data_IF_841652373512
#
_entry.id   IF_841652373512
#
_cell.length_a   1.000
_cell.length_b   1.000
_cell.length_c   1.000
_cell.angle_alpha   90.00
_cell.angle_beta   90.00
_cell.angle_gamma   90.00
#
_symmetry.space_group_name_H-M   'P 1'
#
loop_
_entity.id
_entity.type
_entity.pdbx_description
1 polymer ?
#
# COMPACT_ATOMS: atom_id res chain seq x y z
N UNK A 1 65.10 46.59 8.80
CA UNK A 1 65.58 45.47 7.87
C UNK A 1 65.70 43.94 8.64
N UNK A 2 65.74 43.70 9.80
CA UNK A 2 65.69 42.26 10.32
C UNK A 2 64.12 41.65 9.65
N UNK A 3 63.22 42.10 10.08
CA UNK A 3 61.83 41.66 9.40
C UNK A 3 62.08 41.23 7.50
N UNK A 4 62.38 41.96 7.25
CA UNK A 4 62.90 41.49 5.55
C UNK A 4 63.51 40.20 5.45
N UNK A 5 64.49 39.78 5.97
CA UNK A 5 65.45 38.85 5.98
C UNK A 5 64.78 38.22 6.65
N UNK A 6 64.34 37.68 7.52
CA UNK A 6 63.61 36.87 8.09
C UNK A 6 62.23 36.04 7.25
N UNK A 7 61.44 37.04 6.71
CA UNK A 7 60.60 36.81 5.53
C UNK A 7 61.38 36.19 4.13
N UNK A 8 62.51 36.49 4.34
CA UNK A 8 62.78 36.00 2.87
C UNK A 8 63.54 34.90 2.79
N UNK A 9 64.21 34.44 3.97
CA UNK A 9 64.60 33.28 4.48
C UNK A 9 63.11 31.96 4.83
N UNK A 10 62.33 32.24 5.13
CA UNK A 10 61.18 31.71 5.33
C UNK A 10 60.46 31.41 3.85
N UNK A 11 60.78 32.81 2.85
CA UNK A 11 60.06 31.82 1.51
C UNK A 11 61.36 31.19 0.87
N UNK A 12 62.71 31.20 0.62
CA UNK A 12 63.80 30.46 0.65
C UNK A 12 63.12 28.91 1.17
N UNK A 13 62.86 28.72 2.22
CA UNK A 13 62.69 27.32 2.93
C UNK A 13 61.75 26.83 2.49
N UNK A 14 60.65 27.58 2.43
CA UNK A 14 59.26 26.82 1.50
C UNK A 14 59.46 26.87 -0.32
N UNK A 15 59.42 28.10 -0.67
CA UNK A 15 59.41 27.66 -2.06
C UNK A 15 60.62 27.42 -3.03
N UNK A 16 62.03 27.20 -2.23
CA UNK A 16 62.65 26.76 -3.01
C UNK A 16 63.75 28.09 -3.85
N UNK A 17 64.92 27.99 -4.15
CA UNK A 17 65.95 28.61 -5.10
C UNK A 17 65.14 29.50 -6.35
N UNK A 18 64.96 30.77 -6.52
CA UNK A 18 64.31 30.89 -7.36
C UNK A 18 64.18 30.41 -8.90
N UNK A 19 65.42 30.46 -9.09
CA UNK A 19 65.85 30.51 -10.34
C UNK A 19 64.80 28.80 -10.86
N UNK A 20 64.53 27.97 -10.17
CA UNK A 20 63.25 26.92 -10.45
C UNK A 20 61.62 27.58 -10.23
N UNK A 21 61.64 28.33 -10.32
CA UNK A 21 60.08 29.19 -10.09
C UNK A 21 59.26 29.69 -11.00
N UNK A 22 60.14 29.80 -12.52
CA UNK A 22 59.95 30.11 -14.06
C UNK A 22 58.72 29.46 -14.16
N UNK A 23 58.42 28.60 -13.65
CA UNK A 23 56.84 27.68 -14.31
C UNK A 23 56.49 27.21 -13.05
N UNK A 24 55.29 27.80 -12.50
CA UNK A 24 54.48 27.31 -11.55
C UNK A 24 53.97 25.74 -11.80
N UNK A 25 53.69 25.43 -12.45
CA UNK A 25 53.27 23.39 -13.14
C UNK A 25 53.82 22.48 -12.77
N UNK A 26 54.93 23.30 -12.72
CA UNK A 26 56.24 22.45 -12.65
C UNK A 26 56.60 22.41 -11.01
N UNK A 27 57.06 23.32 -10.55
CA UNK A 27 57.28 23.82 -9.31
C UNK A 27 56.76 23.47 -8.32
N UNK A 28 55.49 23.82 -8.68
CA UNK A 28 54.84 23.91 -7.34
C UNK A 28 54.32 22.21 -6.69
N UNK A 29 54.20 21.07 -7.84
CA UNK A 29 53.86 19.81 -6.84
C UNK A 29 55.53 19.10 -6.08
N UNK A 30 55.87 19.67 -6.78
CA UNK A 30 57.75 18.99 -6.27
C UNK A 30 57.82 19.78 -5.29
N UNK A 31 57.68 20.80 -5.12
CA UNK A 31 57.53 21.88 -3.46
C UNK A 31 56.61 21.86 -2.36
N UNK A 32 55.04 20.99 -2.66
CA UNK A 32 54.20 20.59 -2.34
C UNK A 32 54.91 19.37 -1.72
N UNK A 33 55.51 18.67 -2.11
CA UNK A 33 56.36 17.32 -1.65
C UNK A 33 57.28 17.04 -0.79
N UNK A 34 57.93 18.30 -0.91
CA UNK A 34 59.29 18.37 0.19
C UNK A 34 58.70 19.34 1.10
N UNK A 35 57.69 20.14 0.82
CA UNK A 35 57.08 21.11 2.31
C UNK A 35 56.15 19.62 3.11
N UNK A 36 55.52 19.27 2.81
CA UNK A 36 54.70 18.12 3.49
C UNK A 36 55.78 17.03 3.79
N UNK A 37 57.04 17.24 3.63
CA UNK A 37 57.77 16.27 4.36
C UNK A 37 58.48 17.28 5.52
N UNK A 38 58.34 18.56 5.95
CA UNK A 38 59.36 19.31 6.87
C UNK A 38 58.30 19.40 8.03
N UNK A 39 59.29 19.63 9.55
CA UNK A 39 58.76 18.96 10.75
C UNK A 39 57.51 20.42 10.71
N UNK A 40 56.64 20.35 11.37
CA UNK A 40 55.09 20.78 11.59
C UNK A 40 56.33 22.02 12.88
N UNK A 41 56.69 22.27 13.48
CA UNK A 41 57.50 23.56 14.21
C UNK A 41 57.70 24.64 13.52
N UNK A 42 59.01 24.13 12.30
CA UNK A 42 59.49 24.92 11.64
C UNK A 42 58.34 25.62 10.44
N UNK A 43 57.35 24.84 9.99
CA UNK A 43 56.14 25.19 9.10
C UNK A 43 55.21 26.32 9.69
N UNK A 44 55.07 25.95 11.38
CA UNK A 44 54.65 26.75 12.30
C UNK A 44 55.04 28.40 11.69
N UNK A 45 56.28 28.38 12.26
CA UNK A 45 57.21 29.15 12.83
C UNK A 45 57.26 29.97 11.06
N UNK A 46 57.40 28.92 10.08
CA UNK A 46 57.31 30.10 8.89
C UNK A 46 55.88 30.56 8.12
N UNK A 47 55.22 30.14 8.68
CA UNK A 47 53.48 30.26 8.87
C UNK A 47 53.49 31.65 8.80
N UNK A 48 53.74 32.09 10.21
CA UNK A 48 53.27 33.26 11.47
C UNK A 48 54.38 34.22 10.37
N UNK A 49 55.50 34.24 10.62
CA UNK A 49 56.39 35.36 9.81
C UNK A 49 55.79 35.50 8.07
N UNK A 50 55.23 34.70 6.75
CA UNK A 50 54.89 35.14 6.15
C UNK A 50 53.08 35.80 6.20
N UNK A 51 52.67 34.96 7.06
CA UNK A 51 50.99 36.07 7.41
C UNK A 51 51.03 37.05 7.66
N UNK A 52 52.11 37.52 8.69
CA UNK A 52 52.40 39.24 9.28
C UNK A 52 52.54 39.72 7.54
N UNK A 53 53.91 39.35 7.23
CA UNK A 53 54.00 40.23 5.81
C UNK A 53 53.16 40.24 4.81
N UNK A 54 52.16 39.26 4.49
CA UNK A 54 51.03 39.07 3.70
C UNK A 54 49.70 39.72 3.98
N UNK A 55 49.99 40.36 5.25
CA UNK A 55 48.26 41.27 5.70
C UNK A 55 48.24 42.07 4.75
N UNK A 56 49.07 42.69 3.67
CA UNK A 56 48.75 44.10 2.64
C UNK A 56 47.92 43.82 1.69
N UNK A 57 47.09 44.45 1.01
CA UNK A 57 47.22 44.12 -0.54
C UNK A 57 48.26 44.28 -1.46
N UNK A 58 49.28 44.93 -1.29
CA UNK A 58 50.74 44.42 -1.75
C UNK A 58 51.91 43.50 -1.51
N UNK A 59 50.82 42.12 -0.82
CA UNK A 59 51.93 40.84 -0.79
C UNK A 59 52.76 40.13 -1.86
N UNK A 60 53.75 39.97 -1.94
CA UNK A 60 54.94 39.91 -2.86
C UNK A 60 54.47 38.49 -3.02
N UNK A 61 54.02 38.13 -4.35
CA UNK A 61 53.66 36.90 -5.00
C UNK A 61 54.29 35.79 -4.25
N UNK A 62 55.90 35.87 -3.86
CA UNK A 62 56.63 34.73 -3.27
C UNK A 62 55.75 34.51 -2.09
N UNK A 63 55.31 35.14 -1.08
CA UNK A 63 54.95 34.93 0.17
C UNK A 63 53.70 34.77 -0.15
N UNK A 64 52.99 34.81 -0.72
CA UNK A 64 51.61 34.06 -1.51
C UNK A 64 51.44 32.49 -1.73
N UNK A 65 52.86 32.32 -2.34
CA UNK A 65 52.95 30.78 -2.91
C UNK A 65 53.61 29.97 -1.91
N UNK A 66 54.22 30.51 -1.05
CA UNK A 66 54.38 30.09 0.39
C UNK A 66 53.48 30.11 1.25
N UNK A 67 52.31 30.17 1.26
CA UNK A 67 51.28 30.40 2.33
C UNK A 67 50.21 29.01 1.42
N UNK A 68 50.10 29.18 0.28
CA UNK A 68 49.65 28.11 -0.49
C UNK A 68 50.17 26.80 -0.13
N UNK A 69 51.44 26.62 -0.84
CA UNK A 69 52.27 25.37 -0.34
C UNK A 69 52.08 25.00 1.35
N UNK A 70 51.84 25.96 1.82
CA UNK A 70 52.24 25.53 3.41
C UNK A 70 50.28 25.30 3.96
N UNK A 71 49.30 25.44 3.57
CA UNK A 71 47.92 25.21 3.76
C UNK A 71 47.40 24.18 2.74
N UNK A 72 48.14 23.91 1.89
CA UNK A 72 47.77 22.26 1.05
C UNK A 72 48.78 21.50 2.07
N UNK A 73 50.19 21.76 2.11
CA UNK A 73 50.81 20.67 2.58
C UNK A 73 50.39 20.42 4.04
N UNK A 74 49.90 21.01 4.99
CA UNK A 74 49.86 21.20 6.49
C UNK A 74 48.63 21.71 6.88
N UNK A 75 47.30 21.04 6.36
CA UNK A 75 45.88 21.46 6.80
C UNK A 75 45.66 21.77 8.11
N UNK A 76 45.86 21.45 8.95
CA UNK A 76 45.60 21.80 10.01
C UNK A 76 46.22 23.30 10.47
N UNK A 77 47.61 23.53 10.45
CA UNK A 77 48.08 24.61 10.30
C UNK A 77 47.35 25.86 9.44
N UNK A 78 46.94 25.27 8.37
CA UNK A 78 46.36 26.47 7.72
C UNK A 78 45.17 27.06 8.19
N UNK A 79 44.42 25.64 8.64
CA UNK A 79 42.85 25.88 8.89
C UNK A 79 42.98 26.74 10.48
N UNK A 80 44.36 26.38 11.53
CA UNK A 80 43.59 27.08 12.64
C UNK A 80 44.27 28.87 12.55
N UNK A 81 45.14 29.64 11.11
CA UNK A 81 45.67 30.42 11.09
C UNK A 81 45.00 30.65 10.09
N UNK A 82 43.60 29.99 9.31
CA UNK A 82 42.34 30.78 8.80
C UNK A 82 42.98 30.89 7.38
N UNK A 83 43.92 30.24 6.88
CA UNK A 83 44.59 30.26 5.33
C UNK A 83 43.64 29.36 4.62
N UNK A 84 42.99 29.87 3.43
CA UNK A 84 42.34 29.15 2.53
C UNK A 84 43.17 29.24 1.41
N UNK A 85 43.85 28.07 1.21
CA UNK A 85 44.18 27.98 -0.37
C UNK A 85 43.80 28.26 -1.25
N UNK A 86 42.17 28.03 -1.31
CA UNK A 86 41.67 28.42 -2.44
C UNK A 86 41.51 30.26 -2.89
N UNK A 87 42.14 31.07 -1.59
CA UNK A 87 41.28 32.45 -1.72
C UNK A 87 43.04 33.01 -2.11
N UNK A 88 43.94 32.64 -1.25
CA UNK A 88 44.84 33.20 -1.28
C UNK A 88 45.36 32.72 -2.89
N UNK A 89 45.20 31.51 -3.50
CA UNK A 89 45.91 30.91 -4.87
C UNK A 89 45.16 32.05 -5.85
N UNK A 90 43.85 32.26 -5.48
CA UNK A 90 43.16 33.10 -6.57
C UNK A 90 43.67 34.38 -6.42
N UNK A 91 43.96 35.23 -5.07
CA UNK A 91 44.90 36.29 -5.20
C UNK A 91 46.24 36.33 -5.80
N UNK A 92 46.75 35.20 -5.28
CA UNK A 92 47.94 34.84 -6.48
C UNK A 92 48.01 35.18 -7.94
N UNK A 93 46.83 34.14 -8.78
CA UNK A 93 46.80 34.41 -9.74
C UNK A 93 46.51 35.34 -10.53
N UNK A 94 45.45 36.13 -9.48
CA UNK A 94 45.24 37.92 -10.50
C UNK A 94 46.41 38.75 -10.20
N UNK A 95 47.54 38.72 -9.43
CA UNK A 95 48.60 39.33 -9.46
C UNK A 95 49.45 38.60 -10.70
N UNK A 96 49.68 37.59 -10.91
CA UNK A 96 50.25 37.06 -12.06
C UNK A 96 49.34 37.49 -13.49
N UNK A 97 48.34 37.59 -13.34
CA UNK A 97 47.87 38.12 -14.71
C UNK A 97 48.26 39.46 -14.98
N UNK A 98 47.84 40.14 -13.59
CA UNK A 98 48.30 41.98 -13.90
C UNK A 98 49.59 42.31 -14.27
N UNK A 99 50.84 41.13 -13.82
CA UNK A 99 51.78 41.37 -13.97
C UNK A 99 52.38 40.87 -15.28
N UNK A 100 51.71 40.49 -16.30
CA UNK A 100 51.43 40.17 -17.84
C UNK A 100 51.92 38.77 -17.56
N UNK A 101 51.84 37.65 -16.77
CA UNK A 101 52.52 36.70 -16.48
C UNK A 101 51.20 35.33 -16.27
N UNK A 102 50.73 35.56 -17.56
CA UNK A 102 49.39 34.49 -17.61
C UNK A 102 49.41 33.46 -18.09
N UNK A 103 50.65 32.85 -18.43
CA UNK A 103 51.06 31.38 -18.38
C UNK A 103 51.48 31.01 -16.91
N UNK A 104 52.07 31.77 -16.22
CA UNK A 104 52.32 31.47 -14.80
C UNK A 104 50.75 31.57 -13.54
N UNK A 105 49.84 32.35 -14.10
CA UNK A 105 48.47 32.14 -13.57
C UNK A 105 47.60 31.02 -13.92
N UNK A 106 48.06 30.76 -15.02
CA UNK A 106 47.02 29.65 -15.70
C UNK A 106 47.98 28.04 -14.98
N UNK A 107 49.07 28.38 -14.98
CA UNK A 107 50.01 26.53 -13.69
C UNK A 107 49.25 26.65 -12.66
N UNK A 108 49.31 27.94 -11.74
CA UNK A 108 48.83 27.70 -10.44
C UNK A 108 47.59 27.43 -10.24
N UNK A 109 46.75 27.92 -11.04
CA UNK A 109 45.14 27.54 -10.79
C UNK A 109 45.17 26.13 -11.51
N UNK A 110 45.94 25.58 -12.35
CA UNK A 110 46.05 24.12 -12.57
C UNK A 110 46.58 23.21 -11.51
N UNK A 111 47.42 23.63 -10.90
CA UNK A 111 47.71 23.20 -9.88
C UNK A 111 46.33 22.96 -8.58
N UNK A 112 46.24 24.26 -8.39
CA UNK A 112 44.83 24.29 -7.38
C UNK A 112 43.71 23.31 -7.56
N UNK A 113 43.93 23.49 -8.98
CA UNK A 113 42.12 22.75 -9.43
C UNK A 113 42.54 21.12 -9.02
N UNK A 114 43.89 20.74 -9.41
CA UNK A 114 44.44 19.13 -9.25
C UNK A 114 44.04 18.79 -7.88
N UNK A 115 45.01 19.32 -6.78
CA UNK A 115 45.56 19.90 -5.04
C UNK A 115 43.47 19.56 -4.33
N UNK A 116 42.74 20.45 -5.08
CA UNK A 116 41.81 20.89 -4.48
C UNK A 116 40.48 20.75 -5.38
N UNK A 117 40.17 19.63 -5.67
CA UNK A 117 39.01 18.84 -6.25
C UNK A 117 37.51 19.45 -5.48
N UNK A 118 36.87 20.07 -6.37
CA UNK A 118 35.68 20.69 -6.44
C UNK A 118 35.37 22.07 -5.56
N UNK A 119 36.38 23.28 -5.94
CA UNK A 119 35.90 24.22 -5.56
C UNK A 119 35.92 25.22 -7.08
N UNK A 120 34.70 25.87 -7.37
CA UNK A 120 33.99 25.84 -8.08
C UNK A 120 34.94 27.34 -8.44
N UNK A 121 35.49 28.17 -8.06
CA UNK A 121 35.70 29.37 -7.81
C UNK A 121 36.68 29.31 -8.83
N UNK A 122 37.81 28.49 -8.08
CA UNK A 122 39.30 27.98 -8.74
C UNK A 122 39.09 27.84 -10.52
N UNK A 123 37.99 26.59 -10.73
CA UNK A 123 38.15 26.75 -11.85
C UNK A 123 37.02 26.95 -12.50
N UNK A 124 36.32 28.39 -11.85
CA UNK A 124 35.84 29.42 -12.94
C UNK A 124 36.77 30.29 -13.09
N UNK A 125 38.38 31.08 -12.58
CA UNK A 125 38.95 31.77 -12.78
C UNK A 125 40.03 31.25 -13.69
N UNK A 126 40.07 29.95 -13.77
CA UNK A 126 41.08 29.04 -15.01
C UNK A 126 40.09 28.89 -15.79
N UNK A 127 39.17 28.95 -16.17
CA UNK A 127 38.22 28.58 -17.21
C UNK A 127 38.14 30.38 -17.93
N UNK A 128 38.10 31.26 -16.80
CA UNK A 128 38.21 32.73 -17.31
C UNK A 128 39.90 33.39 -18.08
N UNK A 129 41.14 32.73 -17.22
CA UNK A 129 42.09 32.66 -17.73
C UNK A 129 42.58 32.22 -18.99
N UNK A 130 41.91 30.81 -19.37
CA UNK A 130 41.97 30.30 -20.39
C UNK A 130 41.37 30.44 -21.98
N UNK A 131 39.82 31.23 -21.60
CA UNK A 131 39.47 32.22 -22.40
C UNK A 131 40.14 33.17 -22.79
N UNK A 132 40.91 34.16 -21.68
CA UNK A 132 41.14 35.67 -22.20
C UNK A 132 42.73 34.56 -22.96
N UNK A 133 43.36 34.13 -22.97
CA UNK A 133 44.85 33.23 -23.88
C UNK A 133 44.22 32.56 -24.88
N UNK A 134 43.01 32.68 -25.29
CA UNK A 134 42.90 31.76 -26.39
C UNK A 134 42.62 30.53 -26.53
N UNK A 135 43.30 29.63 -25.14
CA UNK A 135 43.15 27.71 -24.81
C UNK A 135 41.83 27.40 -25.18
N UNK A 136 40.54 27.77 -25.65
CA UNK A 136 39.03 27.49 -25.56
C UNK A 136 39.35 26.24 -25.82
N UNK A 137 39.69 25.33 -26.57
CA UNK A 137 39.98 23.89 -27.03
C UNK A 137 40.40 23.18 -25.66
N UNK A 138 41.54 23.75 -25.40
CA UNK A 138 41.54 22.11 -23.94
C UNK A 138 40.69 22.68 -22.66
N UNK A 139 40.02 23.99 -22.42
CA UNK A 139 39.28 24.20 -21.52
C UNK A 139 37.94 23.19 -21.84
N UNK A 140 37.08 22.76 -23.27
CA UNK A 140 36.68 22.40 -23.69
C UNK A 140 37.16 20.87 -23.34
N UNK A 141 37.77 20.37 -23.51
CA UNK A 141 38.36 19.10 -23.15
C UNK A 141 38.15 18.74 -22.04
N UNK A 142 38.58 19.43 -20.97
CA UNK A 142 38.59 19.32 -19.77
C UNK A 142 37.40 18.97 -18.93
N UNK A 143 36.26 20.02 -19.42
CA UNK A 143 34.47 19.77 -19.05
C UNK A 143 34.40 18.73 -19.94
N UNK A 144 35.06 18.14 -20.82
CA UNK A 144 34.28 17.02 -21.40
C UNK A 144 34.67 15.76 -20.57
N UNK A 145 36.05 15.68 -20.09
CA UNK A 145 36.69 14.44 -19.38
C UNK A 145 35.70 14.47 -18.03
N UNK A 146 36.20 15.93 -17.49
CA UNK A 146 35.25 16.01 -16.19
C UNK A 146 33.64 15.05 -16.57
N UNK A 147 33.08 15.79 -17.63
CA UNK A 147 31.77 14.79 -18.02
C UNK A 147 31.90 13.53 -18.03
N UNK A 148 32.66 13.44 -18.70
CA UNK A 148 32.86 11.92 -18.53
C UNK A 148 33.28 10.52 -17.33
N UNK A 149 34.02 11.43 -16.64
CA UNK A 149 34.48 10.81 -14.80
C UNK A 149 32.84 10.80 -14.10
N UNK A 150 32.08 11.97 -13.99
CA UNK A 150 30.63 11.94 -13.67
C UNK A 150 30.33 11.02 -14.13
N UNK A 151 29.61 10.69 -15.63
CA UNK A 151 28.92 9.67 -16.52
C UNK A 151 29.42 8.29 -15.54
N UNK A 152 30.53 7.64 -15.48
CA UNK A 152 31.37 6.72 -15.05
C UNK A 152 30.48 6.16 -13.31
N UNK A 153 30.92 7.24 -12.61
CA UNK A 153 30.13 7.76 -11.15
C UNK A 153 28.91 7.44 -11.48
N UNK A 154 28.20 7.18 -12.01
CA UNK A 154 26.49 7.13 -12.48
C UNK A 154 26.04 8.60 -12.41
N UNK A 155 26.35 9.63 -12.39
CA UNK A 155 26.21 11.13 -11.83
C UNK A 155 25.92 11.58 -13.01
N UNK A 156 24.61 11.44 -13.99
CA UNK A 156 23.99 12.06 -15.22
C UNK A 156 23.94 13.17 -15.33
N UNK A 157 22.85 13.35 -14.03
CA UNK A 157 22.26 14.77 -14.34
C UNK A 157 23.65 16.23 -14.33
N UNK A 158 24.59 15.90 -13.45
CA UNK A 158 26.21 16.71 -13.40
C UNK A 158 26.84 16.53 -14.16
N UNK A 159 26.83 15.33 -15.01
CA UNK A 159 27.43 15.46 -16.08
C UNK A 159 26.87 16.34 -17.70
N UNK A 160 25.19 16.27 -17.27
CA UNK A 160 24.67 17.20 -18.45
C UNK A 160 24.87 18.31 -18.54
N UNK A 161 25.03 19.02 -16.82
CA UNK A 161 25.59 20.48 -16.87
C UNK A 161 26.73 20.96 -17.34
N UNK A 162 27.72 19.89 -17.29
CA UNK A 162 29.30 20.03 -18.00
C UNK A 162 29.30 19.99 -19.15
N UNK A 163 28.52 19.04 -20.07
CA UNK A 163 28.33 18.83 -21.50
C UNK A 163 27.89 20.05 -21.97
N UNK A 164 26.90 20.66 -21.50
CA UNK A 164 25.98 21.75 -22.02
C UNK A 164 26.96 23.18 -21.79
N UNK A 165 27.89 23.47 -20.92
CA UNK A 165 28.98 24.15 -20.84
C UNK A 165 30.04 23.86 -21.44
N UNK A 166 30.59 22.82 -22.22
CA UNK A 166 31.27 22.39 -23.44
C UNK A 166 30.95 22.49 -24.53
N UNK A 167 29.26 22.55 -24.80
CA UNK A 167 28.70 23.13 -25.89
C UNK A 167 28.62 24.26 -26.23
N UNK A 168 28.84 25.51 -24.83
CA UNK A 168 29.04 26.61 -25.08
C UNK A 168 29.93 27.46 -25.49
N UNK A 169 31.44 26.58 -24.64
CA UNK A 169 32.43 26.89 -25.31
C UNK A 169 33.06 26.56 -26.62
N UNK A 170 32.65 24.97 -26.96
CA UNK A 170 32.71 24.52 -28.97
C UNK A 170 31.34 23.93 -29.37
N UNK A 171 30.79 24.86 -30.02
CA UNK A 171 29.76 23.87 -30.72
C UNK A 171 30.01 23.47 -31.73
N UNK A 172 30.76 22.70 -32.20
CA UNK A 172 31.28 22.03 -33.33
C UNK A 172 31.47 20.78 -32.96
N UNK A 173 31.42 20.42 -31.54
CA UNK A 173 31.64 19.09 -30.80
C UNK A 173 31.13 17.85 -31.41
N UNK A 174 30.70 17.74 -31.80
CA UNK A 174 29.29 16.53 -32.32
C UNK A 174 29.27 15.41 -31.23
N UNK A 175 30.50 14.93 -30.75
CA UNK A 175 30.87 13.86 -29.48
C UNK A 175 30.15 14.29 -28.70
N UNK A 176 30.15 15.25 -27.86
CA UNK A 176 29.26 15.92 -27.06
C UNK A 176 27.63 15.75 -27.26
N UNK A 177 27.35 16.32 -28.16
CA UNK A 177 25.71 16.10 -28.91
C UNK A 177 25.40 14.61 -28.59
N UNK A 178 25.96 14.17 -29.27
CA UNK A 178 25.66 12.94 -29.33
C UNK A 178 25.51 11.94 -27.40
N UNK A 179 26.20 12.41 -26.70
CA UNK A 179 26.67 11.93 -25.41
C UNK A 179 25.17 12.54 -24.97
N UNK A 180 25.05 13.65 -24.76
CA UNK A 180 23.89 14.05 -24.28
C UNK A 180 22.65 13.52 -24.35
N UNK A 181 22.18 13.44 -25.92
CA UNK A 181 21.32 12.71 -26.68
C UNK A 181 20.85 10.91 -25.92
N UNK A 182 22.30 10.50 -25.84
CA UNK A 182 22.11 9.23 -25.48
C UNK A 182 21.88 9.25 -23.52
N UNK A 183 22.48 9.85 -22.97
CA UNK A 183 21.96 10.35 -21.48
C UNK A 183 20.46 10.59 -21.40
N UNK A 184 19.86 11.34 -22.26
CA UNK A 184 18.55 11.39 -22.09
C UNK A 184 17.92 10.38 -22.41
N UNK A 185 18.37 9.71 -23.41
CA UNK A 185 17.82 8.55 -24.24
C UNK A 185 17.34 7.37 -22.60
N UNK A 186 18.27 7.34 -21.81
CA UNK A 186 18.57 6.80 -21.02
C UNK A 186 17.75 7.16 -19.70
N UNK A 187 17.91 8.48 -19.33
CA UNK A 187 17.00 8.85 -18.79
C UNK A 187 15.72 8.21 -18.82
N UNK A 188 14.59 8.47 -20.05
CA UNK A 188 13.39 8.42 -20.56
C UNK A 188 13.35 7.10 -20.17
N UNK A 189 14.47 5.62 -20.77
CA UNK A 189 13.90 4.92 -20.87
C UNK A 189 14.22 3.81 -19.36
N UNK A 190 14.80 4.70 -18.33
CA UNK A 190 14.81 4.32 -17.21
C UNK A 190 13.67 4.83 -16.37
N UNK A 191 12.99 5.99 -16.80
CA UNK A 191 11.93 6.51 -16.41
C UNK A 191 10.53 5.31 -16.94
N UNK A 192 10.40 5.31 -18.12
CA UNK A 192 9.74 4.47 -18.63
C UNK A 192 9.38 2.80 -18.13
N UNK A 193 10.68 2.19 -17.73
CA UNK A 193 10.58 0.80 -16.95
C UNK A 193 10.35 0.89 -15.21
N UNK A 194 10.11 1.92 -15.13
CA UNK A 194 9.94 2.64 -13.53
C UNK A 194 8.67 2.38 -13.44
N UNK A 195 7.84 3.41 -14.65
CA UNK A 195 6.65 3.39 -14.82
C UNK A 195 5.66 2.22 -14.68
N UNK A 196 6.36 1.35 -15.79
CA UNK A 196 5.76 0.02 -16.22
C UNK A 196 5.80 -0.84 -14.97
N UNK A 197 7.02 -0.84 -14.08
CA UNK A 197 7.25 -1.71 -12.84
C UNK A 197 5.88 -1.35 -11.73
N UNK A 198 5.94 0.27 -11.81
CA UNK A 198 5.14 0.39 -10.65
C UNK A 198 3.41 0.25 -11.06
N UNK A 199 2.78 0.58 -12.84
CA UNK A 199 1.40 -0.19 -12.98
C UNK A 199 1.80 -1.86 -12.81
N UNK A 200 2.18 -2.43 -12.80
CA UNK A 200 2.05 -3.88 -12.12
C UNK A 200 2.07 -4.10 -10.67
N UNK A 201 2.84 -3.54 -10.13
CA UNK A 201 2.75 -3.16 -8.42
C UNK A 201 1.60 -2.97 -7.90
N UNK A 202 1.30 -1.61 -8.81
CA UNK A 202 -1.09 -1.31 -8.36
C UNK A 202 -1.82 -2.32 -8.75
N UNK A 203 -1.33 -2.92 -10.28
CA UNK A 203 -2.62 -3.62 -10.70
C UNK A 203 -2.39 -5.20 -9.82
N UNK A 204 -1.73 -5.65 -9.25
CA UNK A 204 -1.23 -6.61 -7.95
C UNK A 204 -1.59 -6.26 -6.97
N UNK A 205 -1.59 -5.25 -6.33
CA UNK A 205 -2.18 -4.52 -5.10
C UNK A 205 -4.06 -4.33 -5.01
N UNK A 206 -4.60 -3.85 -6.27
CA UNK A 206 -5.47 -3.85 -6.77
C UNK A 206 -6.73 -4.96 -6.86
N UNK A 207 -5.76 -6.22 -7.23
CA UNK A 207 -6.51 -7.48 -7.19
C UNK A 207 -6.40 -8.09 -5.93
N UNK A 208 -5.40 -7.71 -4.87
CA UNK A 208 -5.08 -8.23 -3.62
C UNK A 208 -6.06 -7.84 -3.05
N UNK A 209 -6.16 -6.40 -2.90
CA UNK A 209 -7.37 -5.51 -2.77
C UNK A 209 -8.80 -6.46 -2.41
N UNK A 210 -9.15 -6.66 -3.84
CA UNK A 210 -10.15 -7.39 -4.63
C UNK A 210 -10.73 -8.58 -4.21
N UNK A 211 -9.81 -9.31 -3.88
CA UNK A 211 -10.06 -10.64 -3.52
C UNK A 211 -10.33 -10.58 -2.12
N UNK A 212 -9.53 -9.97 -1.10
CA UNK A 212 -9.83 -9.07 0.22
C UNK A 212 -11.15 -8.99 0.74
N UNK A 213 -11.78 -8.22 -0.11
CA UNK A 213 -13.21 -7.68 -0.09
C UNK A 213 -14.14 -8.73 -0.10
N UNK A 214 -14.17 -9.68 -0.92
CA UNK A 214 -14.73 -10.70 -1.41
C UNK A 214 -14.60 -11.47 -0.34
N UNK A 215 -13.86 -11.84 0.43
CA UNK A 215 -13.52 -12.93 1.15
C UNK A 215 -14.24 -12.08 2.39
N UNK A 216 -14.05 -10.91 3.13
CA UNK A 216 -14.72 -10.14 4.01
C UNK A 216 -15.92 -10.38 3.75
N UNK A 217 -16.48 -9.94 2.28
CA UNK A 217 -18.11 -10.24 2.17
C UNK A 217 -18.80 -11.49 2.68
N UNK A 218 -17.74 -12.47 1.89
CA UNK A 218 -18.33 -14.02 2.16
C UNK A 218 -18.28 -14.20 3.69
N UNK A 219 -17.51 -14.11 4.47
CA UNK A 219 -17.02 -14.16 6.30
C UNK A 219 -18.98 -13.57 6.59
N UNK A 220 -19.10 -12.73 6.31
CA UNK A 220 -19.96 -11.66 6.78
C UNK A 220 -21.46 -12.41 6.02
N UNK A 221 -21.44 -12.91 5.46
CA UNK A 221 -22.49 -13.41 4.55
C UNK A 221 -23.03 -14.61 5.62
N UNK A 222 -21.63 -15.59 5.81
CA UNK A 222 -21.53 -16.53 6.48
C UNK A 222 -22.21 -16.50 7.78
N UNK A 223 -21.87 -15.72 8.34
CA UNK A 223 -21.84 -15.27 9.86
C UNK A 223 -23.19 -14.89 9.73
N UNK A 224 -23.79 -13.50 9.02
CA UNK A 224 -25.26 -13.38 9.01
C UNK A 224 -26.22 -14.95 8.75
N UNK A 225 -26.45 -15.60 7.65
CA UNK A 225 -26.75 -16.99 7.43
C UNK A 225 -26.86 -17.89 8.65
N UNK A 226 -25.38 -18.35 9.56
CA UNK A 226 -25.76 -18.69 11.16
C UNK A 226 -26.75 -17.87 11.88
N UNK A 227 -26.83 -16.14 11.71
CA UNK A 227 -27.98 -16.10 12.93
C UNK A 227 -29.24 -16.09 12.65
N UNK A 228 -29.56 -16.84 11.44
CA UNK A 228 -31.13 -17.14 10.88
C UNK A 228 -31.64 -18.78 11.95
N UNK A 229 -32.41 -18.35 12.95
CA UNK A 229 -32.80 -19.67 13.54
C UNK A 229 -33.15 -20.90 12.98
N UNK A 230 -32.41 -22.18 13.18
CA UNK A 230 -32.73 -23.27 12.67
C UNK A 230 -34.35 -23.67 13.13
N UNK A 231 -34.76 -24.47 11.98
CA UNK A 231 -35.75 -25.17 12.15
C UNK A 231 -36.42 -26.55 12.62
N UNK A 232 -36.89 -25.98 13.71
CA UNK A 232 -37.42 -27.34 15.08
C UNK A 232 -38.01 -27.93 14.13
N UNK A 233 -37.35 -29.21 14.05
CA UNK A 233 -38.25 -30.60 12.92
C UNK A 233 -39.43 -30.50 13.96
N UNK A 234 -40.74 -31.19 12.64
CA UNK A 234 -41.55 -31.18 12.97
C UNK A 234 -42.83 -29.92 13.10
N UNK A 235 -42.46 -29.03 13.53
CA UNK A 235 -43.13 -27.92 14.05
C UNK A 235 -43.24 -26.99 12.60
N UNK A 236 -44.61 -27.22 11.91
CA UNK A 236 -44.66 -26.55 10.64
C UNK A 236 -44.63 -24.81 10.65
N UNK A 237 -44.76 -24.35 11.50
CA UNK A 237 -44.63 -22.87 11.95
C UNK A 237 -43.16 -22.10 11.98
N UNK A 238 -42.34 -23.06 12.40
CA UNK A 238 -40.73 -22.98 12.50
C UNK A 238 -40.35 -23.64 11.14
N UNK A 239 -40.67 -24.09 10.28
CA UNK A 239 -40.06 -24.61 8.73
C UNK A 239 -40.43 -23.33 8.21
N UNK A 240 -41.96 -22.76 8.23
CA UNK A 240 -41.79 -21.65 6.80
C UNK A 240 -41.37 -20.33 7.15
N UNK A 241 -41.75 -20.00 9.06
CA UNK A 241 -40.87 -18.88 9.26
C UNK A 241 -39.25 -18.90 8.94
N UNK A 242 -38.22 -20.10 8.73
CA UNK A 242 -37.35 -20.34 8.48
C UNK A 242 -37.59 -19.71 6.67
N UNK A 243 -38.12 -20.92 5.98
CA UNK A 243 -38.65 -20.86 4.76
C UNK A 243 -38.25 -19.14 4.20
N UNK A 244 -39.02 -18.57 4.83
CA UNK A 244 -39.22 -16.95 4.42
C UNK A 244 -38.16 -16.13 4.47
N UNK A 245 -37.57 -16.32 5.30
CA UNK A 245 -35.81 -15.89 6.16
C UNK A 245 -34.74 -16.23 5.08
N UNK A 246 -34.88 -17.13 4.46
CA UNK A 246 -33.90 -18.44 3.85
C UNK A 246 -34.36 -17.39 2.15
N UNK A 247 -35.39 -17.27 1.76
CA UNK A 247 -35.50 -16.68 0.16
C UNK A 247 -35.53 -15.33 0.59
N UNK A 248 -35.70 -14.40 1.09
CA UNK A 248 -35.68 -12.83 1.38
C UNK A 248 -33.63 -12.99 1.62
N UNK A 249 -33.11 -13.47 2.15
CA UNK A 249 -31.73 -13.66 2.22
C UNK A 249 -31.04 -14.38 0.78
N UNK A 250 -31.30 -14.96 0.07
CA UNK A 250 -31.18 -15.68 -1.28
C UNK A 250 -31.13 -14.32 -2.19
N UNK A 251 -32.67 -13.41 -1.78
CA UNK A 251 -32.79 -12.18 -3.02
C UNK A 251 -32.18 -11.39 -2.54
N UNK A 252 -31.41 -11.21 -1.62
CA UNK A 252 -30.53 -10.06 -0.87
C UNK A 252 -29.32 -10.18 -1.41
N UNK A 253 -28.66 -11.29 -2.06
CA UNK A 253 -27.41 -12.38 -2.20
C UNK A 253 -27.31 -13.13 -3.08
N UNK A 254 -27.79 -12.52 -4.33
CA UNK A 254 -27.76 -13.60 -5.30
C UNK A 254 -26.36 -13.89 -5.56
N UNK A 255 -25.28 -13.49 -5.47
CA UNK A 255 -24.11 -13.54 -5.67
C UNK A 255 -22.98 -14.06 -4.87
N UNK A 256 -23.81 -14.53 -3.76
CA UNK A 256 -22.99 -15.53 -2.74
C UNK A 256 -22.32 -17.09 -3.11
N UNK A 257 -21.12 -17.24 -2.46
CA UNK A 257 -20.66 -18.46 -3.33
C UNK A 257 -21.34 -19.72 -2.41
N UNK A 258 -22.33 -19.56 -1.24
CA UNK A 258 -22.48 -20.84 -0.54
C UNK A 258 -23.96 -20.39 -0.86
N UNK A 259 -24.40 -19.54 -1.99
CA UNK A 259 -26.35 -19.55 -2.11
C UNK A 259 -26.91 -21.25 -2.44
N UNK A 260 -25.85 -21.85 -2.70
CA UNK A 260 -26.20 -23.31 -3.18
C UNK A 260 -26.40 -24.03 -2.01
N UNK A 261 -25.76 -24.39 -0.72
CA UNK A 261 -26.63 -24.93 0.54
C UNK A 261 -27.60 -24.35 0.48
N UNK A 262 -27.94 -23.12 0.84
CA UNK A 262 -29.55 -22.46 1.15
C UNK A 262 -30.25 -22.83 0.24
N UNK A 263 -30.10 -22.63 -1.42
CA UNK A 263 -31.29 -23.24 -2.25
C UNK A 263 -31.40 -25.25 -1.51
N UNK A 264 -30.82 -25.64 -1.68
CA UNK A 264 -30.74 -27.00 -1.43
C UNK A 264 -31.73 -27.19 0.41
N UNK A 265 -31.37 -26.72 0.87
CA UNK A 265 -31.80 -26.20 2.20
C UNK A 265 -33.66 -25.59 2.24
N UNK A 266 -33.61 -24.54 0.98
CA UNK A 266 -34.88 -23.98 0.82
C UNK A 266 -35.92 -25.46 0.22
N UNK A 267 -35.39 -26.09 -0.97
CA UNK A 267 -35.82 -27.47 -1.22
C UNK A 267 -36.23 -28.13 -0.29
N UNK A 268 -35.32 -28.93 0.52
CA UNK A 268 -35.44 -29.82 1.96
C UNK A 268 -37.06 -29.36 2.52
N UNK A 269 -36.77 -27.81 3.23
CA UNK A 269 -38.03 -27.47 3.97
C UNK A 269 -39.17 -27.43 3.36
N UNK A 270 -39.09 -27.08 1.94
CA UNK A 270 -40.40 -26.83 1.47
C UNK A 270 -41.21 -28.61 1.19
N UNK A 271 -40.42 -29.21 0.85
CA UNK A 271 -40.73 -30.74 1.14
C UNK A 271 -41.28 -31.11 1.83
N UNK A 272 -40.64 -31.06 3.25
CA UNK A 272 -41.14 -31.38 4.57
C UNK A 272 -42.32 -30.55 4.77
N UNK A 273 -42.61 -29.11 4.93
CA UNK A 273 -43.38 -28.51 4.88
C UNK A 273 -44.79 -28.99 4.28
N UNK A 274 -44.81 -29.16 2.90
CA UNK A 274 -45.90 -30.31 2.16
C UNK A 274 -45.87 -31.91 2.97
N UNK A 275 -45.47 -32.33 3.36
CA UNK A 275 -45.08 -33.60 4.05
C UNK A 275 -46.07 -33.60 5.39
N UNK A 276 -45.76 -32.33 6.06
CA UNK A 276 -46.55 -31.79 7.41
C UNK A 276 -47.78 -31.24 7.07
N UNK A 277 -48.37 -30.72 6.10
CA UNK A 277 -49.33 -30.32 5.93
C UNK A 277 -50.35 -31.81 5.48
N UNK A 278 -50.18 -32.57 4.21
CA UNK A 278 -50.40 -33.87 3.75
C UNK A 278 -50.95 -34.73 5.36
N UNK A 279 -49.92 -34.95 6.12
CA UNK A 279 -49.88 -35.41 7.23
C UNK A 279 -51.46 -34.86 8.37
N UNK A 280 -51.18 -34.26 8.26
CA UNK A 280 -52.12 -33.06 8.38
C UNK A 280 -53.73 -33.24 8.22
N UNK A 281 -53.86 -32.93 6.92
CA UNK A 281 -54.95 -33.30 6.14
C UNK A 281 -55.72 -34.87 6.38
N UNK A 282 -54.49 -36.12 6.01
CA UNK A 282 -55.12 -37.17 6.30
C UNK A 282 -55.48 -37.70 7.78
N UNK A 283 -54.87 -37.04 8.82
CA UNK A 283 -55.66 -37.18 10.17
C UNK A 283 -56.84 -36.59 10.41
N UNK A 284 -56.28 -35.35 9.98
CA UNK A 284 -58.22 -34.83 9.77
C UNK A 284 -59.38 -35.42 9.15
N UNK A 285 -59.20 -35.90 8.05
CA UNK A 285 -59.76 -36.70 6.93
C UNK A 285 -60.40 -38.19 7.72
N UNK A 286 -59.40 -38.87 8.54
CA UNK A 286 -59.59 -40.19 9.47
C UNK A 286 -60.10 -39.59 10.75
N UNK A 287 -60.30 -38.48 11.44
CA UNK A 287 -60.62 -37.93 12.30
C UNK A 287 -62.24 -37.75 12.03
N UNK A 288 -62.77 -36.91 10.88
CA UNK A 288 -63.84 -36.65 9.91
C UNK A 288 -64.34 -38.11 9.66
N UNK A 289 -63.73 -39.11 9.20
CA UNK A 289 -64.40 -40.13 8.99
C UNK A 289 -64.82 -41.42 10.18
N UNK A 290 -64.28 -41.04 11.33
CA UNK A 290 -64.60 -41.52 12.03
C UNK A 290 -65.81 -41.26 13.31
N UNK A 291 -65.75 -39.95 12.75
CA UNK A 291 -67.02 -39.08 13.60
C UNK A 291 -68.25 -39.23 12.03
N UNK A 292 -68.20 -39.79 10.86
CA UNK A 292 -69.07 -39.74 10.26
C UNK A 292 -69.87 -41.24 10.26
N UNK A 293 -68.94 -42.37 10.64
CA UNK A 293 -68.79 -43.53 10.76
C UNK A 293 -70.21 -43.67 12.09
N UNK A 294 -69.76 -42.92 13.61
CA UNK A 294 -70.26 -42.98 14.51
C UNK A 294 -71.66 -42.35 14.68
N UNK A 295 -71.97 -41.34 13.36
CA UNK A 295 -73.03 -40.85 13.25
C UNK A 295 -74.10 -41.86 12.73
N UNK A 296 -73.60 -42.38 11.47
CA UNK A 296 -74.36 -43.15 10.62
C UNK A 296 -74.66 -44.50 11.84
N UNK A 297 -73.77 -45.00 12.79
CA UNK A 297 -74.02 -45.82 13.96
C UNK A 297 -75.44 -45.31 14.50
N UNK A 298 -75.10 -44.00 14.84
CA UNK A 298 -76.48 -43.54 15.87
C UNK A 298 -77.64 -43.84 15.13
N UNK A 299 -77.08 -42.95 13.81
CA UNK A 299 -79.30 -43.13 13.22
C UNK A 299 -79.36 -44.85 12.70
N UNK A 300 -78.39 -45.49 12.33
CA UNK A 300 -78.89 -47.21 12.22
C UNK A 300 -79.49 -47.30 13.79
N UNK A 301 -79.15 -47.18 15.02
CA UNK A 301 -79.61 -47.57 16.45
C UNK A 301 -80.77 -46.99 16.41
N UNK A 302 -81.30 -45.43 16.06
CA UNK A 302 -82.58 -44.88 16.08
C UNK A 302 -83.47 -45.59 15.08
N UNK A 303 -83.22 -45.88 13.98
CA UNK A 303 -84.05 -46.28 13.31
C UNK A 303 -84.42 -48.30 13.45
N UNK A 304 -83.73 -48.83 14.36
CA UNK A 304 -83.92 -49.91 14.82
C UNK A 304 -84.57 -49.38 15.78
N UNK A 305 -83.95 -48.45 16.81
CA UNK A 305 -85.31 -48.40 18.24
C UNK A 305 -86.45 -48.02 17.41
N UNK A 306 -86.95 -47.51 16.86
CA UNK A 306 -88.31 -47.11 16.13
C UNK A 306 -88.99 -48.22 15.83
N UNK A 307 -87.92 -49.18 14.95
CA UNK A 307 -88.58 -50.72 14.51
C UNK A 307 -89.23 -51.26 15.09
N UNK A 308 -88.53 -51.40 16.48
CA UNK A 308 -88.91 -52.62 17.51
C UNK A 308 -89.81 -51.84 18.65
N UNK A 309 -89.49 -50.61 18.48
CA UNK A 309 -91.22 -49.67 19.64
C UNK A 309 -92.41 -49.91 18.38
N UNK A 310 -92.72 -50.02 17.27
CA UNK A 310 -93.66 -50.42 16.93
C UNK A 310 -93.97 -51.61 17.00
N UNK A 311 -93.07 -52.93 16.87
CA UNK A 311 -93.49 -54.05 17.02
C UNK A 311 -93.87 -54.70 18.65
N UNK A 312 -94.00 -53.56 19.49
CA UNK A 312 -94.23 -53.59 21.03
C UNK A 312 -92.89 -54.55 21.70
N UNK A 313 -91.85 -54.28 21.13
CA UNK A 313 -90.79 -54.87 21.84
C UNK A 313 -89.66 -53.54 22.51
N UNK A 314 -90.51 -52.91 23.80
CA UNK A 314 -90.26 -51.77 24.43
C UNK A 314 -88.81 -51.60 25.10
N UNK A 315 -88.67 -52.90 25.74
CA UNK A 315 -87.07 -52.65 26.44
C UNK A 315 -86.27 -52.66 25.38
N UNK A 316 -86.36 -53.37 24.63
CA UNK A 316 -85.31 -53.39 23.40
C UNK A 316 -85.01 -52.30 22.07
N UNK A 317 -86.19 -51.57 22.22
CA UNK A 317 -86.47 -50.19 21.42
C UNK A 317 -85.64 -49.25 22.47
N UNK A 318 -85.71 -49.02 23.85
CA UNK A 318 -85.28 -48.42 24.66
C UNK A 318 -83.14 -48.33 24.45
N UNK A 319 -83.14 -49.74 24.45
CA UNK A 319 -81.72 -50.25 24.79
C UNK A 319 -81.28 -49.39 23.55
N UNK A 320 -81.43 -49.69 22.16
CA UNK A 320 -80.75 -49.47 20.46
C UNK A 320 -81.06 -47.67 20.84
N UNK A 321 -81.98 -47.21 21.57
CA UNK A 321 -82.26 -45.81 21.67
C UNK A 321 -80.69 -44.98 22.23
N UNK A 322 -80.83 -45.61 23.55
CA UNK A 322 -80.13 -45.30 24.55
C UNK A 322 -78.59 -45.50 23.79
N UNK A 323 -77.99 -46.51 22.76
CA UNK A 323 -77.15 -46.82 22.31
C UNK A 323 -76.96 -45.46 20.99
N UNK A 324 -78.07 -45.04 20.11
CA UNK A 324 -78.16 -43.82 19.71
C UNK A 324 -77.71 -42.45 20.39
N UNK A 325 -78.37 -42.52 21.38
CA UNK A 325 -77.67 -41.17 22.30
C UNK A 325 -75.81 -41.39 22.25
N UNK A 326 -75.66 -42.30 22.92
CA UNK A 326 -74.51 -42.46 23.24
C UNK A 326 -73.45 -42.31 22.23
N UNK A 327 -73.68 -42.84 20.61
CA UNK A 327 -72.72 -42.79 19.40
C UNK A 327 -73.23 -41.39 18.89
N UNK A 328 -74.66 -40.87 18.80
CA UNK A 328 -74.46 -39.48 17.99
C UNK A 328 -73.64 -38.29 18.78
N UNK A 329 -73.24 -38.15 19.85
CA UNK A 329 -72.80 -37.39 21.31
C UNK A 329 -73.90 -36.00 21.14
N UNK A 330 -72.99 -34.91 21.69
CA UNK A 330 -73.88 -34.02 21.98
C UNK A 330 -74.35 -32.99 20.86
N UNK A 331 -73.82 -32.93 19.60
CA UNK A 331 -74.47 -31.84 18.09
C UNK A 331 -74.87 -32.79 17.45
N UNK A 332 -75.79 -34.05 18.07
CA UNK A 332 -76.20 -34.98 16.57
C UNK A 332 -77.78 -34.14 16.89
N UNK A 333 -78.19 -34.21 15.68
CA UNK A 333 -79.16 -33.89 14.80
C UNK A 333 -81.00 -34.43 15.42
N UNK A 334 -80.49 -35.45 15.56
CA UNK A 334 -82.09 -36.56 16.27
C UNK A 334 -81.68 -36.55 17.63
N UNK A 335 -80.58 -35.60 18.29
CA UNK A 335 -80.57 -35.95 19.94
C UNK A 335 -82.01 -35.69 20.85
N UNK A 336 -82.36 -34.88 20.33
CA UNK A 336 -83.35 -34.01 21.40
C UNK A 336 -84.61 -35.15 21.22
N UNK A 337 -84.86 -35.66 19.75
CA UNK A 337 -85.80 -36.47 19.51
C UNK A 337 -85.84 -37.82 20.16
N UNK A 338 -84.41 -38.20 20.04
CA UNK A 338 -84.49 -39.50 20.52
C UNK A 338 -84.26 -39.68 22.05
N UNK A 339 -83.94 -38.33 22.34
CA UNK A 339 -84.56 -37.89 24.23
C UNK A 339 -85.47 -38.46 24.75
N UNK A 340 -86.31 -37.48 23.89
CA UNK A 340 -88.16 -37.59 24.22
C UNK A 340 -88.36 -38.86 23.64
N UNK A 341 -88.39 -39.85 23.05
CA UNK A 341 -88.73 -41.02 22.65
C UNK A 341 -88.37 -41.88 23.92
N UNK A 342 -87.10 -42.08 24.66
CA UNK A 342 -85.87 -42.72 25.80
C UNK A 342 -87.49 -42.43 26.53
N UNK A 343 -87.52 -41.23 26.61
CA UNK A 343 -87.99 -40.97 28.34
C UNK A 343 -89.36 -41.18 28.19
N UNK A 344 -90.38 -41.37 27.29
CA UNK A 344 -91.52 -41.54 26.78
C UNK A 344 -91.68 -43.09 26.88
N UNK A 345 -90.64 -43.90 26.79
CA UNK A 345 -90.49 -45.55 26.54
C UNK A 345 -90.36 -45.94 27.95
N UNK A 346 -89.39 -44.86 28.38
CA UNK A 346 -88.88 -45.23 30.18
C UNK A 346 -90.45 -45.20 31.09
N UNK A 347 -90.97 -44.08 30.62
CA UNK A 347 -92.11 -43.66 31.37
C UNK A 347 -93.22 -44.65 31.16
N UNK A 348 -93.57 -45.19 30.09
CA UNK A 348 -94.61 -46.55 29.65
C UNK A 348 -94.06 -47.60 30.59
N UNK A 349 -92.61 -47.96 30.56
CA UNK A 349 -92.15 -49.18 30.89
C UNK A 349 -92.55 -49.19 32.75
N UNK A 350 -92.47 -48.15 32.81
CA UNK A 350 -92.91 -47.59 34.50
C UNK A 350 -93.87 -47.84 35.56
N UNK A 351 -94.97 -47.39 34.06
CA UNK A 351 -96.15 -47.17 34.83
C UNK A 351 -97.11 -48.69 34.40
N UNK A 352 -96.49 -50.09 34.55
CA UNK A 352 -96.45 -51.31 34.46
C UNK A 352 -97.15 -51.73 32.92
N UNK A 353 -96.79 -51.24 31.83
CA UNK A 353 -97.27 -52.03 30.19
C UNK A 353 -96.18 -52.98 30.41
N UNK A 354 -96.32 -54.13 31.34
CA UNK A 354 -96.21 -55.70 30.87
C UNK A 354 -97.77 -56.44 31.17
N UNK A 355 -98.73 -55.64 29.92
CA UNK A 355 -99.87 -56.41 29.60
C UNK A 355 -99.89 -57.07 27.83
N UNK A 356 -98.65 -57.99 28.28
CA UNK A 356 -98.52 -59.09 26.77
C UNK A 356 -97.64 -59.83 27.34
N UNK A 357 -98.04 -61.25 27.65
CA UNK A 357 -97.42 -62.34 27.17
C UNK A 357 -97.83 -62.47 26.04
#
# INVERSE_FOLDING_TARGET
MTTTLIVRDATLVINGAPEKRKNPGLHLPRRLSEVEGMEIGLVEECAEVLLTAAGGEESAPEVLEALILIAIAHESIGARMGLTPASTGRRLAARFERAGKAENALGLLEFLVEELPGEPFIERDLAAVMRRQGVVRDLADRYFERAKSLIREGRAEEAMGWLRETLQIDRSRKDVVRLIRDLRFQEHALAQSRQVRWRFVAMALAVSLGLSFIIIREVRLLDQYRQIPEAVPGNPHSTEERLVVLESFIKANPAWHRAFHVLQERSTLRIETDRIEELRNELQQREDQKTGERLLSAEAAMYRGMTLSDGTEWRSALDEFKKALEWGGENWEHREQVQRDVEAIAEFLREGGELGQ
#
